data_IF_120665529045
#
_entry.id   IF_120665529045
#
_cell.length_a   1.000
_cell.length_b   1.000
_cell.length_c   1.000
_cell.angle_alpha   90.00
_cell.angle_beta   90.00
_cell.angle_gamma   90.00
#
_symmetry.space_group_name_H-M   'P 1'
#
loop_
_entity.id
_entity.type
_entity.pdbx_description
1 polymer ?
#
# COMPACT_ATOMS: atom_id res chain seq x y z
N UNK A 1 -6.06 23.47 -3.88
CA UNK A 1 -7.47 23.06 -4.76
C UNK A 1 -8.64 22.82 -3.95
N UNK A 2 -10.01 23.11 -3.82
CA UNK A 2 -11.08 23.83 -3.35
C UNK A 2 -11.22 22.00 -3.39
N UNK A 3 -11.67 21.47 -2.37
CA UNK A 3 -12.01 20.13 -1.99
C UNK A 3 -10.84 19.34 -1.03
N UNK A 4 -9.73 19.91 -1.30
CA UNK A 4 -8.81 19.21 -0.56
C UNK A 4 -8.64 18.94 0.99
N UNK A 5 -9.93 19.53 2.13
CA UNK A 5 -10.65 18.98 2.97
C UNK A 5 -10.69 17.92 3.15
N UNK A 6 -12.03 17.49 2.47
CA UNK A 6 -12.79 16.45 2.16
C UNK A 6 -12.12 15.36 1.45
N UNK A 7 -11.26 15.00 0.57
CA UNK A 7 -9.75 14.60 0.15
C UNK A 7 -9.46 13.83 1.29
N UNK A 8 -8.61 14.74 1.55
CA UNK A 8 -7.96 14.59 3.40
C UNK A 8 -8.66 13.48 3.98
N UNK A 9 -10.27 13.95 4.14
CA UNK A 9 -10.68 12.83 5.38
C UNK A 9 -11.24 11.88 4.78
N UNK A 10 -11.30 11.38 3.29
CA UNK A 10 -11.54 10.53 2.82
C UNK A 10 -9.90 9.26 3.19
N UNK A 11 -9.11 10.27 2.51
CA UNK A 11 -7.92 9.67 2.44
C UNK A 11 -7.24 9.32 4.03
N UNK A 12 -7.96 9.99 5.06
CA UNK A 12 -7.61 9.50 6.48
C UNK A 12 -8.67 8.52 7.17
N UNK A 13 -9.76 8.21 6.70
CA UNK A 13 -11.40 7.82 6.92
C UNK A 13 -10.81 6.13 7.33
N UNK A 14 -10.09 5.55 6.59
CA UNK A 14 -9.49 4.23 6.52
C UNK A 14 -8.50 4.18 7.82
N UNK A 15 -7.74 4.42 7.92
CA UNK A 15 -6.44 4.73 9.21
C UNK A 15 -7.10 5.33 10.22
N UNK A 16 -8.42 5.68 10.59
CA UNK A 16 -9.10 5.95 11.35
C UNK A 16 -10.16 4.81 12.38
N UNK A 17 -10.78 4.29 11.15
CA UNK A 17 -11.57 3.14 11.56
C UNK A 17 -10.92 1.86 11.70
N UNK A 18 -11.56 1.19 13.03
CA UNK A 18 -10.93 0.05 13.19
C UNK A 18 -11.34 -0.57 12.24
N UNK A 19 -10.41 -1.54 11.61
CA UNK A 19 -10.06 -2.62 10.79
C UNK A 19 -11.08 -3.25 10.35
N UNK A 20 -11.85 -4.11 11.51
CA UNK A 20 -13.04 -5.15 11.39
C UNK A 20 -14.29 -4.03 11.37
N UNK A 21 -14.43 -2.66 11.52
CA UNK A 21 -15.81 -1.98 11.60
C UNK A 21 -15.26 -1.69 9.65
N UNK A 22 -14.32 -2.01 9.14
CA UNK A 22 -13.88 -1.07 8.06
C UNK A 22 -14.39 -2.55 6.84
N UNK A 23 -13.97 -3.74 7.06
CA UNK A 23 -14.17 -5.32 6.30
C UNK A 23 -15.91 -5.50 6.58
N UNK A 24 -16.10 -5.02 7.53
CA UNK A 24 -17.60 -5.71 7.91
C UNK A 24 -18.66 -4.99 6.98
N UNK A 25 -18.34 -3.29 6.82
CA UNK A 25 -19.14 -2.47 6.33
C UNK A 25 -18.25 -2.43 4.89
N UNK A 26 -17.22 -3.01 3.92
CA UNK A 26 -17.09 -3.29 2.79
C UNK A 26 -18.50 -5.30 2.79
N UNK A 27 -18.20 -5.24 3.54
CA UNK A 27 -19.25 -7.00 3.54
C UNK A 27 -20.25 -6.82 3.45
N UNK A 28 -20.68 -5.60 3.99
CA UNK A 28 -22.33 -5.03 3.51
C UNK A 28 -22.47 -4.05 2.38
N UNK A 29 -21.72 -3.67 1.87
CA UNK A 29 -21.73 -2.80 0.58
C UNK A 29 -21.73 -4.09 -0.15
N UNK A 30 -20.77 -5.09 -0.18
CA UNK A 30 -20.82 -6.24 -1.43
C UNK A 30 -22.25 -6.86 -1.43
N UNK A 31 -23.14 -6.98 -0.60
CA UNK A 31 -23.87 -7.87 -0.42
C UNK A 31 -25.24 -7.08 -0.86
N UNK A 32 -25.45 -5.58 -0.48
CA UNK A 32 -26.55 -4.65 -0.93
C UNK A 32 -26.32 -4.37 -2.46
N UNK A 33 -24.97 -4.43 -3.30
CA UNK A 33 -24.70 -4.18 -4.61
C UNK A 33 -25.09 -6.13 -5.17
N UNK A 34 -25.11 -6.97 -4.70
CA UNK A 34 -25.25 -8.41 -5.29
C UNK A 34 -23.72 -8.91 -5.53
N UNK A 35 -22.78 -8.78 -5.40
CA UNK A 35 -21.33 -8.52 -5.80
C UNK A 35 -21.03 -10.11 -5.45
N UNK A 36 -20.52 -10.72 -6.01
CA UNK A 36 -19.80 -12.11 -6.04
C UNK A 36 -18.70 -11.74 -5.24
N UNK A 37 -18.58 -12.54 -3.93
CA UNK A 37 -17.38 -12.67 -3.41
C UNK A 37 -15.90 -13.91 -3.90
N UNK A 38 -14.56 -12.85 -3.80
CA UNK A 38 -13.76 -13.89 -4.17
C UNK A 38 -12.73 -13.23 -4.01
N UNK A 39 -11.65 -13.30 -5.26
CA UNK A 39 -10.79 -12.39 -5.87
C UNK A 39 -10.87 -11.15 -5.56
N UNK A 40 -11.96 -10.64 -6.22
CA UNK A 40 -12.26 -9.03 -6.86
C UNK A 40 -12.45 -8.27 -5.79
N UNK A 41 -13.09 -8.89 -4.61
CA UNK A 41 -13.95 -8.22 -3.28
C UNK A 41 -12.59 -8.02 -2.39
N UNK A 42 -11.59 -9.18 -2.20
CA UNK A 42 -10.45 -9.09 -1.66
C UNK A 42 -10.08 -7.76 -2.15
N UNK A 43 -9.71 -8.03 -3.93
CA UNK A 43 -8.76 -6.79 -3.67
C UNK A 43 -9.27 -5.60 -3.79
N UNK A 44 -10.89 -5.30 -4.25
CA UNK A 44 -10.85 -4.19 -3.81
C UNK A 44 -11.34 -3.85 -2.06
N UNK A 45 -11.34 -4.78 -1.50
CA UNK A 45 -11.39 -4.01 0.19
C UNK A 45 -9.44 -3.69 0.89
N UNK A 46 -8.82 -4.83 0.20
CA UNK A 46 -7.41 -4.54 0.55
C UNK A 46 -7.03 -2.91 -0.37
N UNK A 47 -7.68 -2.74 -1.54
CA UNK A 47 -7.67 -1.66 -2.15
C UNK A 47 -7.96 -0.70 -1.01
N UNK A 48 -8.94 -0.27 -0.21
CA UNK A 48 -9.76 0.71 0.15
C UNK A 48 -9.15 0.74 1.33
N UNK A 49 -8.42 -0.62 2.36
CA UNK A 49 -7.82 -0.34 3.14
C UNK A 49 -6.16 0.34 3.18
N UNK A 50 -5.61 -0.44 2.27
CA UNK A 50 -4.41 0.00 1.97
C UNK A 50 -4.20 1.62 1.20
N UNK A 51 -4.85 2.16 0.59
CA UNK A 51 -4.76 3.40 0.25
C UNK A 51 -4.88 4.65 0.74
N UNK A 52 -4.84 4.62 2.23
CA UNK A 52 -4.81 5.45 3.38
C UNK A 52 -3.12 5.67 3.98
N UNK A 53 -2.61 4.32 4.02
CA UNK A 53 -1.38 4.34 4.30
C UNK A 53 -0.34 4.43 3.15
N UNK A 54 -0.24 4.15 1.85
CA UNK A 54 0.15 4.16 0.49
C UNK A 54 -0.21 6.04 0.36
N UNK A 55 -0.87 6.47 0.72
CA UNK A 55 -1.13 8.10 0.11
C UNK A 55 -0.36 8.88 1.43
N UNK A 56 -0.26 8.47 2.82
CA UNK A 56 0.46 8.96 3.74
C UNK A 56 1.96 8.84 3.58
N UNK A 57 2.44 7.86 3.26
CA UNK A 57 3.95 7.17 3.21
C UNK A 57 4.34 7.79 1.99
N UNK A 58 3.59 8.11 0.54
CA UNK A 58 4.23 8.95 -0.20
C UNK A 58 4.12 10.52 -0.08
N UNK A 59 3.27 10.95 0.55
CA UNK A 59 2.48 12.47 1.25
C UNK A 59 4.38 12.68 2.14
N UNK A 60 4.15 12.05 2.49
CA UNK A 60 5.92 12.15 3.90
C UNK A 60 7.02 12.36 3.44
N UNK A 61 7.36 11.45 2.17
CA UNK A 61 8.13 11.65 1.20
C UNK A 61 8.47 13.07 0.48
N UNK A 62 7.08 13.28 -0.19
CA UNK A 62 6.75 14.54 -0.91
C UNK A 62 7.38 16.02 -0.13
N UNK A 63 7.40 15.82 1.37
CA UNK A 63 7.53 17.20 1.68
C UNK A 63 8.98 17.43 2.00
N UNK A 64 9.96 16.97 1.51
CA UNK A 64 11.25 17.01 1.58
C UNK A 64 11.52 17.50 0.18
N UNK A 65 10.72 17.32 -0.83
CA UNK A 65 11.45 17.72 -1.87
C UNK A 65 11.52 18.99 -2.74
N UNK A 66 12.41 19.55 -3.60
CA UNK A 66 12.38 20.83 -3.53
C UNK A 66 10.89 21.17 -5.40
N UNK A 67 10.57 21.97 -5.15
CA UNK A 67 9.39 22.03 -5.89
C UNK A 67 9.89 23.06 -7.03
N UNK A 68 11.08 23.79 -6.57
CA UNK A 68 11.17 24.97 -7.87
C UNK A 68 11.84 23.34 -8.90
N UNK A 69 12.42 22.33 -9.02
CA UNK A 69 12.98 21.31 -10.08
C UNK A 69 11.76 21.57 -11.01
N UNK A 70 10.99 21.35 -10.44
CA UNK A 70 9.39 21.53 -11.51
C UNK A 70 9.14 22.81 -12.12
N UNK A 71 9.37 24.02 -11.35
CA UNK A 71 9.17 25.47 -11.84
C UNK A 71 10.16 25.44 -13.01
N UNK A 72 11.46 24.93 -13.03
CA UNK A 72 12.67 24.85 -14.10
C UNK A 72 12.36 24.17 -14.93
N UNK A 73 11.91 22.94 -15.12
CA UNK A 73 11.31 22.36 -16.51
C UNK A 73 10.96 23.12 -16.91
N UNK A 74 9.39 23.79 -16.52
CA UNK A 74 8.17 24.62 -17.29
C UNK A 74 9.16 25.64 -17.67
N UNK A 75 10.01 26.65 -16.87
CA UNK A 75 10.76 27.71 -17.53
C UNK A 75 11.35 27.45 -18.58
N UNK A 76 12.01 26.27 -18.53
CA UNK A 76 12.81 25.84 -20.10
C UNK A 76 11.92 25.04 -20.56
N UNK A 77 10.72 25.13 -20.94
CA UNK A 77 9.65 25.05 -22.33
C UNK A 77 8.65 23.55 -21.77
N UNK A 78 9.15 22.90 -21.02
CA UNK A 78 8.00 21.93 -20.25
C UNK A 78 6.92 21.84 -20.37
N UNK A 79 6.06 21.83 -20.70
CA UNK A 79 4.26 20.81 -20.25
C UNK A 79 4.58 19.96 -18.88
N UNK A 80 3.52 20.58 -18.41
CA UNK A 80 3.31 19.28 -17.09
C UNK A 80 3.40 18.01 -17.46
N UNK A 81 3.05 17.57 -18.36
CA UNK A 81 3.12 16.14 -18.57
C UNK A 81 4.28 15.54 -18.60
N UNK A 82 5.17 16.39 -19.89
CA UNK A 82 6.56 15.85 -19.77
C UNK A 82 7.50 16.48 -18.21
N UNK A 83 7.47 17.89 -17.53
CA UNK A 83 7.40 17.34 -15.83
C UNK A 83 7.10 16.53 -15.22
N UNK A 84 6.02 16.45 -15.06
CA UNK A 84 5.84 14.92 -14.50
C UNK A 84 6.41 13.94 -14.59
N UNK A 85 6.30 13.43 -16.49
CA UNK A 85 7.00 11.98 -16.64
C UNK A 85 8.44 11.86 -16.20
N UNK A 86 9.40 13.48 -16.63
CA UNK A 86 10.53 13.56 -16.61
C UNK A 86 12.04 13.84 -14.83
N UNK A 87 10.52 14.67 -14.32
CA UNK A 87 11.29 15.35 -13.41
C UNK A 87 10.02 14.98 -12.21
N UNK A 88 8.84 15.23 -11.79
CA UNK A 88 8.21 14.67 -10.54
C UNK A 88 8.24 12.92 -10.19
N UNK A 89 7.85 12.54 -11.55
CA UNK A 89 7.72 10.63 -11.23
C UNK A 89 9.07 10.22 -11.15
N UNK A 90 10.28 10.23 -11.64
CA UNK A 90 11.16 10.09 -11.23
C UNK A 90 12.01 10.57 -9.38
N UNK A 91 11.52 11.57 -9.46
CA UNK A 91 11.83 12.15 -7.89
C UNK A 91 10.86 11.05 -7.24
N UNK A 92 9.57 11.00 -7.58
CA UNK A 92 8.35 10.47 -6.43
C UNK A 92 8.99 8.90 -6.61
N UNK A 93 9.21 8.04 -7.29
CA UNK A 93 9.57 7.17 -7.69
C UNK A 93 9.96 5.96 -6.07
N UNK A 94 11.17 6.69 -5.62
CA UNK A 94 11.54 6.04 -4.71
C UNK A 94 10.47 5.81 -3.07
N UNK A 95 9.80 6.97 -3.04
CA UNK A 95 8.59 7.34 -2.28
C UNK A 95 7.34 5.87 -2.66
N UNK A 96 6.99 5.75 -3.88
CA UNK A 96 6.38 5.07 -4.43
C UNK A 96 6.33 3.52 -4.06
N UNK A 97 8.11 3.22 -4.53
CA UNK A 97 7.97 1.82 -4.13
C UNK A 97 8.09 1.01 -2.46
N UNK A 98 8.64 2.63 -1.66
CA UNK A 98 8.23 2.05 -0.34
C UNK A 98 6.87 2.26 0.03
N UNK A 99 6.19 2.67 -0.39
CA UNK A 99 4.52 2.87 -0.06
C UNK A 99 4.03 1.23 -0.56
N UNK A 100 4.40 0.95 -1.61
CA UNK A 100 4.05 -0.41 -2.75
C UNK A 100 4.40 -1.54 -1.43
N UNK A 101 5.94 -1.66 -1.42
CA UNK A 101 5.96 -2.58 0.04
C UNK A 101 5.34 -2.22 1.30
N UNK A 102 5.03 -1.11 1.80
CA UNK A 102 4.45 -0.92 2.64
C UNK A 102 2.92 -1.77 3.11
N UNK A 103 2.24 -1.18 1.44
CA UNK A 103 0.85 -1.92 1.50
C UNK A 103 1.16 -3.46 1.16
N UNK A 104 1.94 -3.71 0.20
CA UNK A 104 1.68 -5.17 0.25
C UNK A 104 2.43 -6.12 1.65
N UNK A 105 3.27 -5.51 2.80
CA UNK A 105 3.58 -6.34 3.85
C UNK A 105 2.21 -6.54 4.78
N UNK A 106 1.69 -4.98 4.61
CA UNK A 106 -0.49 -5.00 5.45
C UNK A 106 -0.90 -5.72 4.49
N UNK A 107 -0.84 -6.17 3.37
CA UNK A 107 -1.99 -6.91 2.94
C UNK A 107 -1.91 -8.91 2.99
N UNK A 108 -0.76 -8.84 2.72
CA UNK A 108 -0.07 -10.31 2.58
C UNK A 108 -0.34 -11.25 4.32
N UNK A 109 -0.43 -10.22 5.13
CA UNK A 109 -0.67 -10.76 6.28
C UNK A 109 -2.41 -10.63 6.88
N UNK A 110 -3.07 -9.92 6.13
CA UNK A 110 -4.25 -9.56 6.20
C UNK A 110 -5.06 -10.67 6.76
N UNK A 111 -5.70 -10.50 7.82
CA UNK A 111 -7.04 -12.14 8.47
C UNK A 111 -7.80 -11.16 8.03
N UNK A 112 -8.26 -9.69 9.32
CA UNK A 112 -10.12 -9.30 9.68
C UNK A 112 -9.86 -8.52 7.81
N UNK A 113 -9.72 -7.92 7.24
CA UNK A 113 -10.34 -7.16 5.78
C UNK A 113 -11.32 -8.82 5.00
N UNK A 114 -9.67 -9.54 4.94
CA UNK A 114 -10.01 -10.69 4.24
C UNK A 114 -11.17 -11.63 4.68
N UNK A 115 -11.17 -12.09 5.84
CA UNK A 115 -12.12 -12.76 5.94
C UNK A 115 -13.59 -12.15 6.30
N UNK A 116 -13.89 -10.98 6.54
CA UNK A 116 -15.56 -10.53 5.88
C UNK A 116 -15.46 -10.54 3.73
N UNK A 117 -14.37 -10.34 3.42
CA UNK A 117 -14.90 -10.18 2.12
C UNK A 117 -14.57 -11.48 1.11
N UNK A 118 -13.32 -12.23 1.51
CA UNK A 118 -12.89 -13.53 0.98
C UNK A 118 -14.24 -14.58 -0.03
N UNK A 119 -15.41 -14.48 0.27
CA UNK A 119 -16.37 -15.27 0.44
C UNK A 119 -15.70 -17.11 0.51
N UNK A 120 -15.56 -17.66 -0.46
CA UNK A 120 -15.45 -19.06 -0.77
C UNK A 120 -13.63 -18.97 -0.23
N UNK A 121 -13.09 -18.48 -1.29
CA UNK A 121 -11.84 -18.18 -1.05
C UNK A 121 -10.84 -18.21 0.20
N UNK A 122 -9.70 -19.21 0.55
CA UNK A 122 -9.35 -19.19 1.61
C UNK A 122 -7.87 -18.89 0.99
N UNK A 123 -7.42 -17.68 1.48
CA UNK A 123 -5.84 -17.22 1.88
C UNK A 123 -5.17 -17.92 2.68
N UNK A 124 -4.08 -17.24 3.08
CA UNK A 124 -2.86 -17.67 3.46
C UNK A 124 -2.97 -17.16 4.91
N UNK A 125 -3.68 -16.25 5.37
CA UNK A 125 -3.58 -15.77 7.01
C UNK A 125 -4.94 -16.53 7.33
N UNK A 126 -6.39 -16.62 6.60
CA UNK A 126 -7.69 -17.48 6.68
C UNK A 126 -6.78 -18.96 7.19
N UNK A 127 -6.25 -19.55 6.08
CA UNK A 127 -5.74 -20.99 6.16
C UNK A 127 -5.13 -21.16 7.34
N UNK A 128 -4.37 -20.13 7.98
CA UNK A 128 -3.54 -20.21 9.36
C UNK A 128 -4.10 -19.86 10.62
N UNK A 129 -5.43 -19.65 10.15
CA UNK A 129 -6.20 -19.19 11.73
C UNK A 129 -7.32 -20.19 11.36
N UNK A 130 -8.05 -21.11 10.58
CA UNK A 130 -8.28 -22.35 10.62
C UNK A 130 -7.58 -23.70 11.54
N UNK A 131 -6.66 -23.71 10.70
CA UNK A 131 -5.51 -25.09 11.19
C UNK A 131 -5.18 -24.18 12.88
N UNK A 132 -4.84 -23.23 13.11
CA UNK A 132 -4.51 -22.69 14.38
C UNK A 132 -5.34 -23.83 15.75
N UNK A 133 -6.97 -23.77 15.36
CA UNK A 133 -7.85 -24.15 15.83
C UNK A 133 -7.71 -25.69 16.60
N UNK A 134 -7.12 -26.64 15.44
CA UNK A 134 -6.66 -27.75 15.25
C UNK A 134 -5.30 -28.58 16.11
N UNK A 135 -4.56 -27.63 15.01
CA UNK A 135 -3.14 -27.24 15.44
C UNK A 135 -2.17 -27.44 14.12
N UNK A 136 -2.17 -25.63 14.13
CA UNK A 136 -0.78 -25.24 12.93
C UNK A 136 0.02 -27.07 12.62
N UNK A 137 -0.30 -27.25 11.09
CA UNK A 137 1.08 -28.46 10.71
C UNK A 137 2.10 -27.52 10.19
N UNK A 138 3.37 -28.45 10.43
CA UNK A 138 4.14 -27.61 10.52
C UNK A 138 5.03 -26.56 8.71
N UNK A 139 3.93 -26.87 7.68
CA UNK A 139 3.79 -25.97 6.36
C UNK A 139 3.60 -24.26 6.90
N UNK A 140 3.01 -24.58 7.90
CA UNK A 140 2.44 -22.22 8.33
C UNK A 140 4.09 -22.27 8.40
N UNK A 141 4.78 -22.89 9.09
CA UNK A 141 5.59 -22.11 9.83
C UNK A 141 7.06 -21.61 8.42
N UNK A 142 7.15 -22.89 7.59
CA UNK A 142 7.29 -22.46 6.28
C UNK A 142 6.87 -21.88 4.98
N UNK A 143 6.10 -21.62 5.29
CA UNK A 143 5.29 -20.94 4.36
C UNK A 143 5.31 -19.31 5.12
N UNK A 144 5.49 -19.05 6.42
CA UNK A 144 5.23 -17.72 7.13
C UNK A 144 6.63 -17.49 7.01
N UNK A 145 7.65 -18.40 7.48
CA UNK A 145 9.23 -18.01 7.19
C UNK A 145 9.69 -17.53 6.23
N UNK A 146 8.96 -18.02 4.88
CA UNK A 146 9.34 -17.46 3.44
C UNK A 146 8.54 -16.20 3.12
N UNK A 147 7.70 -16.10 3.40
CA UNK A 147 6.91 -14.69 3.53
C UNK A 147 7.61 -13.50 4.29
N UNK A 148 7.82 -13.69 5.70
CA UNK A 148 9.17 -13.21 6.62
C UNK A 148 10.30 -12.43 5.77
N UNK A 149 11.38 -13.66 5.59
CA UNK A 149 12.23 -13.21 4.28
C UNK A 149 12.21 -12.59 3.37
N UNK A 150 11.41 -12.65 2.62
CA UNK A 150 11.16 -12.34 1.49
C UNK A 150 10.63 -10.35 1.76
N UNK A 151 9.67 -10.17 2.63
CA UNK A 151 9.17 -8.91 2.86
C UNK A 151 10.63 -8.25 4.05
N UNK A 152 11.16 -8.97 4.51
CA UNK A 152 12.50 -8.32 4.92
C UNK A 152 13.96 -8.19 4.27
N UNK A 153 13.92 -8.74 3.40
CA UNK A 153 14.80 -9.10 2.16
C UNK A 153 14.77 -8.15 1.13
N UNK A 154 13.22 -7.54 0.70
CA UNK A 154 12.67 -6.59 0.07
C UNK A 154 12.96 -5.62 0.60
N UNK A 155 12.75 -5.08 2.28
CA UNK A 155 13.28 -4.02 2.41
C UNK A 155 14.23 -3.46 2.80
N UNK A 156 15.26 -4.09 3.27
CA UNK A 156 16.61 -4.23 3.19
C UNK A 156 17.19 -3.65 1.91
N UNK A 157 16.54 -4.68 0.91
CA UNK A 157 16.93 -3.94 -0.41
C UNK A 157 16.65 -2.34 -0.75
N UNK A 158 15.09 -2.04 -0.45
CA UNK A 158 15.22 -0.69 -0.77
C UNK A 158 15.69 -0.11 0.22
N UNK A 159 15.65 0.00 1.96
CA UNK A 159 16.69 1.14 2.63
C UNK A 159 18.07 0.84 1.87
N UNK A 160 18.96 -0.36 1.24
CA UNK A 160 20.01 0.26 0.87
C UNK A 160 20.14 1.02 -0.70
N UNK A 161 19.09 0.62 -1.42
CA UNK A 161 18.88 1.42 -2.88
C UNK A 161 18.87 3.39 -2.15
N UNK A 162 17.76 3.43 -1.70
CA UNK A 162 17.83 4.70 -0.91
C UNK A 162 19.03 5.33 -0.58
N UNK A 163 19.83 4.34 0.54
CA UNK A 163 21.07 4.90 1.04
C UNK A 163 22.32 5.14 -0.35
N UNK A 164 22.46 4.56 -1.47
CA UNK A 164 22.96 4.92 -2.42
C UNK A 164 22.61 6.38 -2.91
N UNK A 165 21.20 6.16 -3.47
CA UNK A 165 21.19 7.21 -4.12
C UNK A 165 21.05 9.06 -3.28
N UNK A 166 20.79 8.99 -2.17
CA UNK A 166 21.57 9.92 -1.16
C UNK A 166 22.75 10.15 -1.22
N UNK A 167 23.73 9.49 -1.20
CA UNK A 167 24.86 9.42 -1.19
C UNK A 167 25.71 10.00 -2.85
N UNK A 168 24.57 9.58 -3.67
CA UNK A 168 25.37 9.86 -5.70
C UNK A 168 24.42 11.23 -5.64
N UNK A 169 23.89 11.60 -4.54
CA UNK A 169 23.49 13.14 -5.02
C UNK A 169 23.66 14.08 -3.71
N UNK A 170 24.79 13.45 -3.01
CA UNK A 170 25.58 14.42 -2.18
C UNK A 170 26.51 14.68 -2.65
N UNK A 171 27.54 14.01 -3.92
CA UNK A 171 28.42 14.28 -4.60
C UNK A 171 28.55 14.81 -5.98
N UNK A 172 27.41 15.17 -6.68
CA UNK A 172 27.53 15.56 -7.67
C UNK A 172 27.00 17.71 -7.41
#
# INVERSE_FOLDING_TARGET
FRGRGATNLLIFLPLSTPEIVLGASLLTLFLNLNFVFGFTTILIAHVMFCISFGVVTVKARLIGFDRHLEEAAMDLGANEWVTFRKVTLPLIAPAILASLLLCFAISIDDFVVTYFNAGPRITFPLFVWGAARVGAPPQVNVIGTVIFLFAVSAMIANVLLQMRREKSGATA
#
